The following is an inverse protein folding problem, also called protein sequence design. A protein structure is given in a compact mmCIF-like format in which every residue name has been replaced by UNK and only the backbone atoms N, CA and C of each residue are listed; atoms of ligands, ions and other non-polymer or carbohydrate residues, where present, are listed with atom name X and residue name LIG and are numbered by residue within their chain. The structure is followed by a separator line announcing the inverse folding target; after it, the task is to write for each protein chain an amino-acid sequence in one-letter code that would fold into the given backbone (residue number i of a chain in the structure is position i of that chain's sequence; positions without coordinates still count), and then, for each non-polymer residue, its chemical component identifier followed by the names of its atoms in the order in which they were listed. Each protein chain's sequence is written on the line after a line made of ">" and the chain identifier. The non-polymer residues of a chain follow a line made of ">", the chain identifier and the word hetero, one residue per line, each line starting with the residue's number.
data_IF_821523658955
#
_entry.id   IF_821523658955
#
_cell.length_a   1.000
_cell.length_b   1.000
_cell.length_c   1.000
_cell.angle_alpha   90.00
_cell.angle_beta   90.00
_cell.angle_gamma   90.00
#
_symmetry.space_group_name_H-M   'P 1'
#
loop_
_entity.id
_entity.type
_entity.pdbx_description
1 polymer ?
#
# COMPACT_ATOMS: atom_id res chain seq x y z
N UNK A 1 7.54 9.01 15.97
CA UNK A 1 8.00 8.71 15.14
C UNK A 1 8.06 7.98 14.14
N UNK A 2 7.63 7.46 12.95
CA UNK A 2 7.56 6.36 11.94
C UNK A 2 8.38 5.97 11.27
N UNK A 3 8.65 4.19 11.39
CA UNK A 3 9.31 3.34 11.74
C UNK A 3 9.32 2.59 10.41
N UNK A 4 9.89 2.66 9.30
CA UNK A 4 10.17 2.05 7.98
C UNK A 4 11.14 0.94 8.05
N UNK A 5 10.72 -0.07 7.19
CA UNK A 5 12.05 -0.98 7.25
C UNK A 5 12.32 -0.92 5.66
N UNK A 6 13.82 -1.74 5.86
CA UNK A 6 14.30 -2.49 4.43
C UNK A 6 13.92 -4.02 4.16
N UNK A 7 12.74 -3.50 3.11
CA UNK A 7 12.14 -4.78 2.62
C UNK A 7 13.11 -5.78 1.53
N UNK A 8 14.46 -5.24 1.31
CA UNK A 8 15.19 -5.60 -0.23
C UNK A 8 14.45 -5.44 -1.67
N UNK A 9 15.18 -6.10 -2.17
CA UNK A 9 14.63 -6.48 -3.35
C UNK A 9 13.12 -7.00 -3.85
N UNK A 10 12.09 -6.19 -4.63
CA UNK A 10 10.92 -6.60 -4.60
C UNK A 10 10.70 -8.10 -5.68
N UNK A 11 9.74 -8.56 -5.09
CA UNK A 11 9.68 -10.67 -5.57
C UNK A 11 8.21 -10.47 -6.67
N UNK A 12 8.51 -10.17 -7.30
CA UNK A 12 6.81 -10.82 -8.91
C UNK A 12 6.74 -11.99 -8.31
N UNK A 13 4.83 -11.89 -8.27
CA UNK A 13 3.81 -13.09 -7.91
C UNK A 13 4.22 -14.24 -8.61
N UNK A 14 4.52 -13.65 -9.78
CA UNK A 14 4.19 -14.91 -10.75
C UNK A 14 5.67 -15.62 -10.67
N UNK A 15 6.70 -15.55 -10.15
CA UNK A 15 7.72 -15.85 -9.86
C UNK A 15 7.64 -17.16 -8.83
N UNK A 16 7.36 -16.27 -7.20
CA UNK A 16 6.68 -16.53 -6.45
C UNK A 16 5.83 -17.81 -6.49
N UNK A 17 4.90 -18.00 -6.84
CA UNK A 17 3.69 -18.59 -7.51
C UNK A 17 4.25 -20.04 -8.20
N UNK A 18 5.42 -19.56 -9.20
CA UNK A 18 5.67 -20.89 -10.14
C UNK A 18 6.69 -21.72 -8.89
N UNK A 19 7.16 -21.00 -7.99
CA UNK A 19 8.29 -21.69 -7.10
C UNK A 19 8.12 -22.34 -6.20
N UNK A 20 6.51 -22.19 -5.58
CA UNK A 20 5.79 -22.74 -4.57
C UNK A 20 5.49 -23.77 -5.20
N UNK A 21 4.81 -23.79 -6.36
CA UNK A 21 4.31 -25.18 -7.04
C UNK A 21 5.29 -26.31 -7.14
N UNK A 22 6.71 -25.82 -7.97
CA UNK A 22 8.06 -26.86 -7.94
C UNK A 22 8.29 -27.07 -6.72
N UNK A 23 8.41 -25.72 -5.16
CA UNK A 23 8.58 -27.13 -4.21
C UNK A 23 7.65 -27.79 -3.71
N UNK A 24 6.51 -27.79 -4.03
CA UNK A 24 5.58 -29.28 -3.99
C UNK A 24 6.37 -30.34 -4.90
N UNK A 25 7.41 -30.30 -5.63
CA UNK A 25 7.27 -31.40 -6.06
C UNK A 25 6.63 -31.35 -7.60
N UNK A 26 5.98 -30.21 -7.97
CA UNK A 26 4.67 -30.40 -9.68
C UNK A 26 5.61 -29.36 -10.49
N UNK A 27 4.81 -29.48 -11.72
CA UNK A 27 5.59 -29.01 -12.73
C UNK A 27 4.59 -27.86 -12.75
N UNK A 28 4.63 -26.37 -13.08
CA UNK A 28 3.67 -25.72 -13.09
C UNK A 28 3.36 -25.67 -14.66
N UNK A 29 2.37 -25.74 -14.86
CA UNK A 29 1.62 -25.00 -16.78
C UNK A 29 1.25 -26.61 -16.80
N UNK A 30 1.44 -28.12 -15.82
CA UNK A 30 1.60 -29.20 -16.65
C UNK A 30 1.00 -29.63 -14.98
N UNK A 31 0.97 -29.65 -14.14
CA UNK A 31 -0.28 -30.23 -12.67
C UNK A 31 -0.79 -29.58 -12.26
N UNK A 32 -0.19 -27.63 -12.39
CA UNK A 32 -0.98 -26.84 -12.10
C UNK A 32 -0.76 -25.30 -12.55
N UNK A 33 -2.28 -25.54 -13.55
CA UNK A 33 -2.17 -24.18 -14.26
C UNK A 33 -2.10 -22.46 -13.84
N UNK A 34 -1.22 -21.97 -14.06
CA UNK A 34 -1.61 -20.68 -13.86
C UNK A 34 -2.48 -20.04 -14.66
N UNK A 35 -3.35 -18.97 -14.01
CA UNK A 35 -4.04 -18.02 -14.40
C UNK A 35 -4.02 -16.83 -14.36
N UNK A 36 -3.87 -15.60 -15.14
CA UNK A 36 -4.43 -14.61 -14.90
C UNK A 36 -5.76 -13.56 -14.70
N UNK A 37 -5.81 -13.67 -13.65
CA UNK A 37 -7.46 -12.93 -13.69
C UNK A 37 -7.18 -11.31 -14.10
N UNK A 38 -6.55 -10.49 -14.17
CA UNK A 38 -6.16 -9.07 -13.83
C UNK A 38 -6.43 -8.61 -12.76
N UNK A 39 -5.92 -7.72 -12.10
CA UNK A 39 -5.93 -6.64 -11.22
C UNK A 39 -7.41 -6.19 -10.59
N UNK A 40 -7.72 -6.66 -9.53
CA UNK A 40 -9.30 -6.14 -8.68
C UNK A 40 -8.56 -4.56 -8.86
N UNK A 41 -9.83 -4.19 -8.89
CA UNK A 41 -10.01 -2.62 -7.97
C UNK A 41 -9.18 -1.77 -7.11
N UNK A 42 -8.22 -1.16 -6.99
CA UNK A 42 -7.42 -0.61 -5.94
C UNK A 42 -6.01 -1.03 -5.77
N UNK A 43 -6.13 -2.62 -6.40
CA UNK A 43 -4.50 -2.88 -6.77
C UNK A 43 -3.21 -2.14 -7.26
N UNK A 44 -2.29 -2.21 -7.02
CA UNK A 44 -1.13 -1.81 -7.72
C UNK A 44 -0.51 -2.48 -8.22
N UNK A 45 0.61 -2.66 -9.52
CA UNK A 45 1.21 -3.38 -10.08
C UNK A 45 1.94 -3.55 -9.46
N UNK A 46 2.88 -2.37 -9.02
CA UNK A 46 4.31 -2.09 -8.27
C UNK A 46 3.58 -1.40 -6.74
N UNK A 47 4.00 -1.56 -5.68
CA UNK A 47 4.19 -0.76 -4.68
C UNK A 47 5.18 0.62 -4.64
N UNK A 48 5.11 1.19 -3.68
CA UNK A 48 5.84 2.53 -3.57
C UNK A 48 7.08 1.95 -2.53
N UNK A 49 8.27 2.38 -3.07
CA UNK A 49 9.83 2.41 -2.11
C UNK A 49 9.76 3.48 -1.30
N UNK A 50 9.50 3.23 0.26
CA UNK A 50 9.28 4.17 1.46
C UNK A 50 10.27 4.41 1.52
N UNK A 51 11.44 4.05 0.80
CA UNK A 51 13.14 4.97 0.92
C UNK A 51 13.68 5.21 0.42
N UNK A 52 12.85 5.77 -0.72
CA UNK A 52 13.04 7.17 -1.81
C UNK A 52 12.29 8.51 -1.26
N UNK A 53 11.98 8.66 -0.33
CA UNK A 53 11.35 9.73 0.22
C UNK A 53 12.64 11.30 1.43
N UNK A 54 11.99 11.68 0.74
CA UNK A 54 13.03 13.05 1.26
C UNK A 54 12.76 13.10 3.11
N UNK A 55 14.34 12.92 3.63
CA UNK A 55 13.85 13.37 4.72
C UNK A 55 13.90 12.18 5.61
N UNK A 56 14.29 11.36 5.12
CA UNK A 56 14.33 9.95 6.31
C UNK A 56 15.68 9.43 6.30
N UNK A 57 15.67 8.78 7.95
CA UNK A 57 16.95 9.33 8.75
C UNK A 57 17.33 8.19 9.19
N UNK A 58 18.38 7.37 9.44
CA UNK A 58 19.13 5.89 9.62
C UNK A 58 19.33 5.71 11.38
N UNK A 59 18.61 4.49 11.64
CA UNK A 59 19.32 4.26 13.17
C UNK A 59 20.17 3.53 12.86
N UNK A 60 20.24 2.70 14.33
CA UNK A 60 21.75 1.69 14.57
C UNK A 60 21.81 0.87 13.72
N UNK A 61 20.41 0.82 13.89
CA UNK A 61 20.02 -0.80 12.50
C UNK A 61 19.73 -0.06 11.14
N UNK A 62 21.14 -0.49 10.66
CA UNK A 62 20.58 -0.75 8.88
C UNK A 62 19.62 -1.11 8.41
N UNK A 63 18.75 -1.83 8.71
CA UNK A 63 17.17 -2.26 7.92
C UNK A 63 16.06 -1.45 8.45
N UNK A 64 16.21 -0.24 9.51
CA UNK A 64 15.30 0.46 9.96
C UNK A 64 15.42 1.90 10.00
N UNK A 65 14.56 2.72 9.44
CA UNK A 65 14.76 4.02 9.11
C UNK A 65 13.71 4.94 9.38
N UNK A 66 14.03 6.12 10.06
CA UNK A 66 12.50 6.94 10.64
C UNK A 66 12.09 7.84 9.50
N UNK A 67 11.05 8.03 9.31
CA UNK A 67 10.23 8.81 8.34
C UNK A 67 10.15 9.84 8.52
N UNK A 68 10.03 11.24 8.16
CA UNK A 68 9.70 12.53 8.68
C UNK A 68 8.00 12.58 8.67
N UNK A 69 7.78 12.31 9.44
CA UNK A 69 5.97 12.76 9.83
C UNK A 69 5.40 14.07 9.21
N UNK A 70 4.68 14.43 8.47
CA UNK A 70 3.61 15.22 7.92
C UNK A 70 2.82 15.97 9.34
N UNK A 71 3.47 17.36 9.17
CA UNK A 71 3.17 18.26 10.12
C UNK A 71 0.93 18.13 9.58
N UNK A 72 0.26 18.18 10.56
CA UNK A 72 -1.33 18.23 10.18
C UNK A 72 -1.76 18.48 11.46
N UNK A 73 -2.67 19.68 11.22
CA UNK A 73 -3.64 20.02 12.36
C UNK A 73 -4.66 19.26 12.96
N UNK A 74 -4.19 18.59 14.24
CA UNK A 74 -5.54 17.59 14.83
C UNK A 74 -6.76 18.23 15.13
N UNK A 75 -7.31 20.04 15.37
CA UNK A 75 -8.69 19.89 15.78
C UNK A 75 -8.86 19.74 14.29
N UNK A 76 -8.70 20.36 13.16
CA UNK A 76 -8.38 19.84 11.83
C UNK A 76 -9.41 18.74 10.87
N UNK A 77 -8.35 17.74 11.23
CA UNK A 77 -8.08 16.62 11.32
C UNK A 77 -9.46 15.92 11.80
N UNK A 78 -9.15 15.75 12.78
CA UNK A 78 -10.53 15.63 13.94
C UNK A 78 -12.47 15.99 13.40
N UNK A 79 -12.59 17.11 13.07
CA UNK A 79 -13.75 17.62 12.15
C UNK A 79 -13.95 16.84 11.07
N UNK A 80 -12.80 16.86 10.41
CA UNK A 80 -12.89 15.97 8.86
C UNK A 80 -13.21 14.30 9.25
N UNK A 81 -12.63 14.33 10.19
CA UNK A 81 -13.02 12.50 10.54
C UNK A 81 -14.61 12.63 10.77
N UNK A 82 -15.30 13.36 11.91
CA UNK A 82 -16.35 13.84 12.43
C UNK A 82 -17.38 13.74 10.88
N UNK A 83 -16.63 14.40 10.03
CA UNK A 83 -17.72 15.06 9.13
C UNK A 83 -17.96 13.59 8.31
N UNK A 84 -16.90 12.54 8.12
CA UNK A 84 -16.48 11.50 7.21
C UNK A 84 -17.31 10.82 7.65
N UNK A 85 -17.96 10.49 9.46
CA UNK A 85 -18.29 9.14 9.97
C UNK A 85 -20.17 9.64 9.42
N UNK A 86 -20.30 10.93 9.69
CA UNK A 86 -21.78 11.43 9.53
C UNK A 86 -22.32 11.22 8.28
N UNK A 87 -21.34 11.48 7.14
CA UNK A 87 -21.63 11.05 6.22
C UNK A 87 -21.62 9.41 5.44
N UNK A 88 -20.76 8.31 5.97
CA UNK A 88 -20.41 7.00 5.82
C UNK A 88 -21.89 6.56 6.42
N UNK A 89 -22.82 7.12 6.63
CA UNK A 89 -23.65 6.23 6.83
C UNK A 89 -24.68 6.43 6.05
N UNK A 90 -24.93 7.09 5.06
CA UNK A 90 -25.60 7.38 3.35
C UNK A 90 -25.05 6.51 2.38
N UNK A 91 -23.94 5.84 2.39
CA UNK A 91 -23.55 5.08 1.41
C UNK A 91 -23.16 5.26 -0.10
N UNK A 92 -22.67 6.39 0.30
CA UNK A 92 -22.06 7.70 -0.34
C UNK A 92 -20.90 7.78 -1.11
N UNK A 93 -21.22 7.33 -2.68
CA UNK A 93 -19.77 7.79 -3.46
C UNK A 93 -18.72 8.81 -3.43
N UNK A 94 -18.96 9.95 -2.42
CA UNK A 94 -18.20 11.09 -1.96
C UNK A 94 -16.91 10.49 -0.80
N UNK A 95 -17.55 9.39 -0.24
CA UNK A 95 -16.10 8.74 0.64
C UNK A 95 -14.79 9.12 -0.09
N UNK A 96 -14.40 8.97 -1.39
CA UNK A 96 -13.28 8.96 -1.79
C UNK A 96 -13.20 10.38 -1.85
N UNK A 97 -13.85 11.15 -2.17
CA UNK A 97 -13.74 12.69 -1.84
C UNK A 97 -13.00 13.13 -0.90
N UNK A 98 -13.70 12.56 0.60
CA UNK A 98 -13.31 13.13 1.60
C UNK A 98 -11.90 12.59 1.83
N UNK A 99 -11.55 11.16 1.88
CA UNK A 99 -10.57 10.75 1.81
C UNK A 99 -9.33 11.29 0.98
N UNK A 100 -9.72 11.67 -0.32
CA UNK A 100 -8.84 12.93 -1.25
C UNK A 100 -8.24 14.35 0.08
N UNK A 101 -9.27 13.90 0.37
CA UNK A 101 -8.92 16.12 1.24
C UNK A 101 -7.96 15.62 2.14
N UNK A 102 -8.09 14.56 3.14
CA UNK A 102 -7.55 14.44 4.07
C UNK A 102 -6.21 14.04 4.03
N UNK A 103 -6.23 12.94 2.90
CA UNK A 103 -4.98 12.26 2.37
C UNK A 103 -4.36 12.80 1.13
N UNK A 104 -3.83 14.18 0.79
CA UNK A 104 -3.43 14.52 -0.72
C UNK A 104 -3.24 13.74 -1.91
N UNK A 105 -1.99 12.62 -0.95
CA UNK A 105 -1.36 11.62 -2.16
C UNK A 105 -2.12 10.44 -2.42
N UNK A 106 -3.58 10.33 -1.64
CA UNK A 106 -4.44 8.98 -2.68
C UNK A 106 -5.10 9.39 -3.87
N UNK A 107 -4.64 8.67 -4.60
CA UNK A 107 -5.30 8.57 -6.05
C UNK A 107 -6.34 7.71 -6.23
N UNK A 108 -7.31 7.49 -6.32
CA UNK A 108 -8.65 7.04 -6.92
C UNK A 108 -8.21 6.68 -7.95
N UNK A 109 -8.18 5.38 -8.49
CA UNK A 109 -7.98 4.80 -9.67
C UNK A 109 -6.19 4.81 -10.35
N UNK A 110 -5.33 5.47 -9.87
CA UNK A 110 -4.25 4.86 -10.33
C UNK A 110 -3.69 3.82 -10.38
N UNK A 111 -3.81 3.66 -11.92
CA UNK A 111 -2.76 2.55 -12.09
C UNK A 111 -1.06 3.00 -11.60
#
# INVERSE_FOLDING_TARGET
>A
EIFVLDMGDPVKIDDMARNLIKLSGLTPDVDIKIVYTGLRPGEKLYEEKLMDEEGMQTTDNKLIFIGKPIEMDDEWLRKKIEELDLDSQEDDENIKKYVQEIVPTYKPGSM
#
